data_IF_735919999213
#
_entry.id   IF_735919999213
#
_cell.length_a   1.000
_cell.length_b   1.000
_cell.length_c   1.000
_cell.angle_alpha   90.00
_cell.angle_beta   90.00
_cell.angle_gamma   90.00
#
_symmetry.space_group_name_H-M   'P 1'
#
loop_
_entity.id
_entity.type
_entity.pdbx_description
1 polymer ?
#
# COMPACT_ATOMS: atom_id res chain seq x y z
N UNK A 1 -18.26 -13.04 22.73
CA UNK A 1 -17.50 -12.55 22.18
C UNK A 1 -16.86 -11.17 22.33
N UNK A 2 -15.94 -10.47 21.73
CA UNK A 2 -15.53 -9.22 21.93
C UNK A 2 -16.45 -8.37 20.86
N UNK A 3 -16.96 -7.54 21.03
CA UNK A 3 -17.82 -6.29 20.59
C UNK A 3 -16.47 -6.52 18.58
N UNK A 4 -15.64 -6.16 18.95
CA UNK A 4 -15.04 -5.98 17.51
C UNK A 4 -14.63 -7.34 16.53
N UNK A 5 -14.60 -8.46 17.55
CA UNK A 5 -15.02 -10.05 16.78
C UNK A 5 -16.21 -9.76 15.79
N UNK A 6 -17.28 -9.73 16.90
CA UNK A 6 -18.49 -9.52 15.80
C UNK A 6 -18.50 -8.55 14.96
N UNK A 7 -18.34 -7.20 15.08
CA UNK A 7 -18.56 -6.46 13.92
C UNK A 7 -17.30 -6.76 13.07
N UNK A 8 -16.56 -7.68 13.04
CA UNK A 8 -15.46 -8.05 11.70
C UNK A 8 -16.04 -9.46 11.05
N UNK A 9 -17.03 -10.32 12.28
CA UNK A 9 -17.51 -11.41 11.54
C UNK A 9 -18.93 -10.48 10.30
N UNK A 10 -19.12 -10.01 11.29
CA UNK A 10 -20.51 -9.49 10.01
C UNK A 10 -20.31 -8.17 8.89
N UNK A 11 -18.75 -7.88 9.07
CA UNK A 11 -18.10 -6.55 8.00
C UNK A 11 -18.67 -7.41 6.71
N UNK A 12 -19.00 -6.69 5.54
CA UNK A 12 -18.94 -6.64 4.02
C UNK A 12 -17.65 -5.76 3.59
N UNK A 13 -17.04 -5.16 3.99
CA UNK A 13 -15.63 -4.31 3.61
C UNK A 13 -15.10 -4.43 4.61
N UNK A 14 -13.66 -4.63 4.45
CA UNK A 14 -12.73 -4.09 5.40
C UNK A 14 -11.52 -4.22 4.54
N UNK A 15 -10.75 -2.64 4.97
CA UNK A 15 -9.81 -1.90 4.79
C UNK A 15 -8.30 -2.02 5.74
N UNK A 16 -7.48 -2.89 5.44
CA UNK A 16 -6.28 -2.83 6.43
C UNK A 16 -5.49 -1.99 6.03
N UNK A 17 -4.83 -0.94 7.18
CA UNK A 17 -4.10 0.12 6.95
C UNK A 17 -2.74 0.18 8.06
N UNK A 18 -2.99 -0.97 8.74
CA UNK A 18 -2.37 -1.27 10.51
C UNK A 18 -0.72 -1.90 9.70
N UNK A 19 0.54 -0.99 10.25
CA UNK A 19 1.63 -1.38 10.25
C UNK A 19 2.01 -3.16 10.17
N UNK A 20 2.79 -4.14 9.72
CA UNK A 20 3.00 -5.02 10.21
C UNK A 20 4.24 -5.27 11.25
N UNK A 21 3.82 -6.18 12.00
CA UNK A 21 5.12 -6.44 12.45
C UNK A 21 6.55 -7.65 12.70
N UNK A 22 6.96 -8.30 13.55
CA UNK A 22 7.83 -9.26 13.20
C UNK A 22 7.02 -10.13 13.17
N UNK A 23 5.91 -10.45 13.28
CA UNK A 23 5.22 -11.65 12.94
C UNK A 23 4.25 -11.45 11.97
N UNK A 24 4.48 -10.62 11.30
CA UNK A 24 3.42 -10.22 10.09
C UNK A 24 2.31 -9.17 10.26
N UNK A 25 1.02 -9.85 10.07
CA UNK A 25 0.31 -8.71 10.36
C UNK A 25 -0.47 -8.17 11.40
N UNK A 26 -0.69 -7.73 12.62
CA UNK A 26 -1.67 -7.96 13.80
C UNK A 26 -2.85 -8.68 13.53
N UNK A 27 -3.60 -7.63 12.73
CA UNK A 27 -5.31 -8.40 12.59
C UNK A 27 -5.38 -9.85 11.74
N UNK A 28 -4.24 -10.12 10.68
CA UNK A 28 -4.24 -11.45 10.42
C UNK A 28 -4.31 -12.81 11.59
N UNK A 29 -3.08 -12.02 12.31
CA UNK A 29 -3.02 -12.96 13.52
C UNK A 29 -4.21 -13.35 14.44
N UNK A 30 -4.66 -12.04 14.62
CA UNK A 30 -6.18 -12.18 15.95
C UNK A 30 -7.14 -12.51 15.24
N UNK A 31 -7.75 -11.63 14.04
CA UNK A 31 -8.92 -11.86 13.65
C UNK A 31 -8.75 -12.66 11.70
N UNK A 32 -7.68 -13.83 11.70
CA UNK A 32 -7.51 -14.24 10.48
C UNK A 32 -8.63 -15.92 10.20
N UNK A 33 -8.77 -16.35 11.17
CA UNK A 33 -9.54 -16.99 11.31
C UNK A 33 -11.38 -16.81 11.60
N UNK A 34 -11.57 -15.37 12.29
CA UNK A 34 -12.97 -14.81 12.16
C UNK A 34 -13.61 -14.05 10.27
N UNK A 35 -11.78 -13.73 10.26
CA UNK A 35 -12.69 -13.63 8.88
C UNK A 35 -12.83 -14.37 7.50
N UNK A 36 -12.11 -15.48 7.38
CA UNK A 36 -12.27 -16.42 6.52
C UNK A 36 -13.75 -17.14 7.28
N UNK A 37 -14.25 -17.26 8.64
CA UNK A 37 -15.87 -18.06 8.45
C UNK A 37 -16.61 -17.14 8.33
N UNK A 38 -16.67 -15.57 8.09
CA UNK A 38 -17.28 -14.44 7.64
C UNK A 38 -17.63 -14.98 6.27
N UNK A 39 -19.00 -14.84 6.45
CA UNK A 39 -20.35 -15.13 4.85
C UNK A 39 -20.55 -13.58 4.11
N UNK A 40 -20.49 -13.12 4.98
CA UNK A 40 -21.12 -11.34 4.45
C UNK A 40 -19.64 -11.00 4.04
N UNK A 41 -18.54 -11.17 3.81
CA UNK A 41 -17.17 -10.60 3.30
C UNK A 41 -17.30 -10.20 2.02
N UNK A 42 -17.39 -9.16 1.21
CA UNK A 42 -17.63 -9.27 -0.12
C UNK A 42 -15.91 -8.26 -0.60
N UNK A 43 -15.34 -7.77 -0.26
CA UNK A 43 -13.94 -7.49 -0.54
C UNK A 43 -13.11 -7.14 1.14
N UNK A 44 -11.60 -7.32 0.75
CA UNK A 44 -11.14 -6.89 1.81
C UNK A 44 -9.74 -6.26 1.14
N UNK A 45 -9.38 -5.05 1.36
CA UNK A 45 -8.45 -4.42 1.01
C UNK A 45 -6.90 -4.38 2.37
N UNK A 46 -5.95 -5.12 1.60
CA UNK A 46 -4.40 -4.75 2.48
C UNK A 46 -3.57 -3.29 1.76
N UNK A 47 -3.56 -2.35 2.57
CA UNK A 47 -2.52 -1.47 2.05
C UNK A 47 -0.87 -2.09 2.41
N UNK A 48 -0.32 -2.41 1.28
CA UNK A 48 0.87 -2.85 1.25
C UNK A 48 1.81 -1.49 0.61
N UNK A 49 3.19 -1.85 -0.10
CA UNK A 49 4.05 -0.82 -0.48
C UNK A 49 4.96 -1.28 -1.74
N UNK A 50 4.83 -0.73 -2.93
CA UNK A 50 6.01 -1.20 -3.95
C UNK A 50 7.25 -1.16 -3.00
N UNK A 51 7.67 -0.53 -2.21
CA UNK A 51 8.85 -1.25 -1.04
C UNK A 51 9.36 -2.63 -0.93
N UNK A 52 8.24 -3.44 -1.51
CA UNK A 52 8.32 -4.99 -1.44
C UNK A 52 9.06 -5.63 -2.26
N UNK A 53 9.31 -4.65 -3.56
CA UNK A 53 10.04 -5.48 -4.73
C UNK A 53 11.57 -4.88 -4.46
N UNK A 54 12.11 -4.17 -3.62
CA UNK A 54 13.56 -3.66 -3.51
C UNK A 54 13.82 -2.55 -4.20
N UNK A 55 15.37 -2.71 -4.50
CA UNK A 55 16.15 -1.98 -5.31
C UNK A 55 16.02 -2.78 -6.76
N UNK A 56 15.59 -1.62 -7.97
CA UNK A 56 15.70 -2.17 -9.29
C UNK A 56 16.58 -1.51 -9.82
N UNK A 57 17.62 -0.80 -9.43
CA UNK A 57 18.23 0.12 -10.06
C UNK A 57 17.49 0.91 -11.49
N UNK A 58 16.70 1.48 -11.13
CA UNK A 58 15.31 2.26 -11.71
C UNK A 58 14.56 1.56 -12.90
N UNK A 59 14.87 0.31 -12.95
CA UNK A 59 14.05 -0.59 -14.07
C UNK A 59 12.49 -1.06 -13.48
N UNK A 60 11.69 -0.50 -14.61
CA UNK A 60 10.54 -0.62 -14.02
C UNK A 60 10.07 -2.33 -13.47
N UNK A 61 8.72 -2.30 -12.95
CA UNK A 61 8.56 -3.40 -11.92
C UNK A 61 6.85 -3.08 -12.01
N UNK A 62 6.21 -4.93 -12.86
CA UNK A 62 4.91 -4.76 -12.12
C UNK A 62 4.46 -5.76 -11.03
N UNK A 63 3.20 -5.99 -10.70
CA UNK A 63 2.90 -7.11 -9.66
C UNK A 63 3.33 -8.63 -9.98
N UNK A 64 3.89 -8.92 -11.19
CA UNK A 64 4.74 -10.08 -11.49
C UNK A 64 5.81 -10.28 -10.88
N UNK A 65 6.53 -8.98 -10.92
CA UNK A 65 7.86 -9.06 -10.30
C UNK A 65 8.01 -9.66 -8.78
N UNK A 66 9.50 -10.78 -9.23
CA UNK A 66 9.36 -11.38 -7.96
C UNK A 66 10.01 -10.18 -6.53
N UNK A 67 9.27 -10.05 -5.58
CA UNK A 67 9.47 -9.39 -4.77
C UNK A 67 10.98 -9.73 -3.76
N UNK A 68 11.70 -8.70 -3.53
CA UNK A 68 13.19 -9.08 -2.74
C UNK A 68 13.21 -7.38 -2.01
N UNK A 69 12.53 -7.28 -0.68
CA UNK A 69 12.88 -6.28 -0.20
C UNK A 69 14.32 -6.18 0.73
N UNK A 70 14.89 -5.10 0.73
CA UNK A 70 16.48 -4.81 1.62
C UNK A 70 15.83 -4.17 2.66
N UNK A 71 15.20 -3.88 2.98
CA UNK A 71 14.46 -2.97 4.48
C UNK A 71 13.73 -3.59 5.23
N UNK A 72 14.19 -4.00 6.79
CA UNK A 72 13.12 -4.67 7.57
C UNK A 72 11.95 -4.43 7.46
N UNK A 73 11.40 -3.00 7.17
CA UNK A 73 9.86 -3.00 7.00
C UNK A 73 8.99 -3.13 5.56
N UNK A 74 10.15 -3.48 4.62
CA UNK A 74 9.53 -4.08 3.30
C UNK A 74 9.24 -5.20 3.68
N UNK A 75 10.41 -6.20 4.13
CA UNK A 75 10.28 -7.81 4.78
C UNK A 75 9.36 -8.13 5.58
N UNK A 76 8.57 -7.36 6.19
CA UNK A 76 7.71 -7.26 6.73
C UNK A 76 6.34 -7.37 6.41
N UNK A 77 6.12 -6.55 5.56
CA UNK A 77 5.01 -6.01 4.63
C UNK A 77 4.79 -7.67 3.31
N UNK A 78 6.10 -8.04 3.05
CA UNK A 78 6.20 -9.44 2.43
C UNK A 78 5.40 -10.33 3.31
N UNK A 79 5.79 -10.74 4.68
CA UNK A 79 5.17 -11.85 5.17
C UNK A 79 3.96 -11.50 5.09
N UNK A 80 3.23 -10.45 5.61
CA UNK A 80 1.65 -9.79 6.10
C UNK A 80 1.18 -10.09 4.45
N UNK A 81 1.75 -9.81 3.23
CA UNK A 81 1.30 -10.48 2.04
C UNK A 81 0.86 -11.59 2.08
N UNK A 82 1.81 -12.25 2.34
CA UNK A 82 1.83 -13.82 2.71
C UNK A 82 0.77 -14.11 2.78
N UNK A 83 0.75 -13.72 4.06
CA UNK A 83 -0.55 -14.27 5.11
C UNK A 83 -1.96 -13.93 4.41
N UNK A 84 -1.87 -13.14 3.76
CA UNK A 84 -3.56 -12.41 3.34
C UNK A 84 -3.84 -12.89 2.30
N UNK A 85 -2.83 -13.52 1.25
CA UNK A 85 -2.97 -14.16 0.46
C UNK A 85 -3.13 -15.47 0.01
N UNK A 86 -2.88 -16.20 1.51
CA UNK A 86 -3.43 -17.59 1.63
C UNK A 86 -4.27 -17.82 1.88
N UNK A 87 -5.13 -16.34 2.68
CA UNK A 87 -6.48 -16.61 2.60
C UNK A 87 -7.68 -16.70 1.60
N UNK A 88 -6.99 -15.93 0.44
CA UNK A 88 -7.12 -16.12 -1.05
C UNK A 88 -7.32 -17.37 -1.46
N UNK A 89 -5.81 -17.84 -1.70
CA UNK A 89 -5.73 -19.03 -2.06
C UNK A 89 -6.65 -20.47 -1.64
N UNK A 90 -6.36 -20.47 -0.03
CA UNK A 90 -6.59 -21.39 0.42
C UNK A 90 -8.21 -21.49 0.90
N UNK A 91 -8.66 -20.40 1.11
CA UNK A 91 -10.56 -19.88 1.44
C UNK A 91 -11.45 -19.16 0.50
N UNK A 92 -10.72 -18.62 -0.93
CA UNK A 92 -11.25 -18.02 -2.05
C UNK A 92 -11.61 -16.97 -1.03
N UNK A 93 -11.27 -16.05 -0.18
CA UNK A 93 -11.31 -15.12 0.49
C UNK A 93 -11.22 -13.74 -0.10
N UNK A 94 -11.90 -12.85 -0.46
CA UNK A 94 -11.99 -11.51 -1.77
C UNK A 94 -10.65 -10.17 -1.21
N UNK A 95 -9.45 -10.74 -1.13
CA UNK A 95 -8.46 -10.13 -0.82
C UNK A 95 -7.75 -9.63 -1.58
N UNK A 96 -7.19 -8.52 -1.67
CA UNK A 96 -6.98 -7.56 -2.81
C UNK A 96 -5.65 -6.71 -2.11
N UNK A 97 -4.55 -6.81 -2.91
CA UNK A 97 -3.16 -6.23 -2.40
C UNK A 97 -2.83 -5.10 -2.63
N UNK A 98 -2.72 -3.81 -2.41
CA UNK A 98 -2.23 -2.75 -2.61
C UNK A 98 -0.77 -2.22 -2.42
N UNK A 99 0.09 -1.88 -3.40
CA UNK A 99 1.51 -1.93 -3.19
C UNK A 99 1.16 -0.79 -3.69
N UNK A 100 1.10 0.65 -2.73
CA UNK A 100 0.99 1.89 -2.68
C UNK A 100 3.23 2.19 -2.73
N UNK A 101 2.78 3.14 -3.80
CA UNK A 101 4.14 4.19 -4.09
C UNK A 101 3.80 4.66 -2.63
N UNK A 102 5.07 5.75 -3.14
CA UNK A 102 5.53 7.04 -2.42
C UNK A 102 4.31 7.91 -2.22
N UNK A 103 3.14 8.04 -1.01
CA UNK A 103 1.98 8.78 -0.86
C UNK A 103 2.51 10.61 -0.79
N UNK A 104 1.96 11.43 -1.22
CA UNK A 104 1.91 12.57 -1.41
C UNK A 104 0.22 13.23 -1.40
N UNK A 105 0.34 14.36 -1.37
CA UNK A 105 -1.53 15.28 -1.20
C UNK A 105 -1.38 16.23 0.18
N UNK A 106 -2.53 16.95 0.22
CA UNK A 106 -2.73 17.81 1.41
C UNK A 106 -2.25 17.73 2.74
N UNK A 107 -1.08 18.20 3.04
CA UNK A 107 -0.38 18.11 4.64
C UNK A 107 0.93 16.75 4.63
N UNK A 108 0.93 16.17 3.22
CA UNK A 108 1.76 15.35 3.01
C UNK A 108 2.74 15.43 1.53
N UNK A 109 4.05 15.87 1.65
CA UNK A 109 4.93 16.44 0.33
C UNK A 109 5.72 16.60 1.39
N UNK A 110 7.00 17.21 0.34
CA UNK A 110 8.31 17.61 0.68
C UNK A 110 7.83 19.16 1.42
N UNK A 111 7.02 19.74 0.71
CA UNK A 111 6.31 21.04 1.27
C UNK A 111 6.77 21.25 2.42
N UNK A 112 5.68 20.14 3.49
CA UNK A 112 5.62 20.08 5.13
C UNK A 112 6.83 20.03 5.53
N UNK A 113 7.78 19.04 5.24
CA UNK A 113 9.53 18.71 5.43
C UNK A 113 9.97 19.92 5.79
N UNK A 114 9.90 20.93 4.36
CA UNK A 114 10.71 22.11 4.33
C UNK A 114 10.33 23.30 4.85
N UNK A 115 9.30 23.21 5.36
CA UNK A 115 7.84 24.16 6.12
C UNK A 115 8.59 24.10 7.49
N UNK A 116 8.84 22.60 7.83
CA UNK A 116 9.72 22.05 9.18
C UNK A 116 10.72 22.48 9.63
N UNK A 117 11.66 22.49 8.32
CA UNK A 117 13.37 22.98 8.47
C UNK A 117 13.79 21.57 8.19
N UNK A 118 13.11 20.88 8.19
CA UNK A 118 13.66 19.20 8.14
C UNK A 118 13.88 18.80 6.65
N UNK A 119 13.74 19.42 5.39
CA UNK A 119 14.23 18.51 4.13
C UNK A 119 15.93 18.79 4.20
N UNK A 120 15.97 17.42 3.50
CA UNK A 120 17.88 17.33 3.25
C UNK A 120 17.46 16.92 1.36
N UNK A 121 18.16 17.60 1.22
CA UNK A 121 18.63 16.96 -0.39
C UNK A 121 19.46 16.08 -0.42
N UNK A 122 18.79 14.92 -1.08
CA UNK A 122 19.58 13.68 -1.01
C UNK A 122 19.59 13.29 -2.82
N UNK A 123 20.87 13.81 -3.06
CA UNK A 123 20.89 13.09 -4.74
C UNK A 123 21.69 11.53 -4.60
N UNK A 124 21.18 10.58 -5.09
CA UNK A 124 21.51 9.96 -5.24
C UNK A 124 21.21 10.16 -7.21
N UNK A 125 22.21 9.57 -7.86
CA UNK A 125 22.86 8.91 -8.91
C UNK A 125 21.61 7.91 -9.26
N UNK A 126 20.51 7.64 -10.92
CA UNK A 126 19.85 6.91 -10.92
C UNK A 126 19.00 6.29 -10.13
N UNK A 127 18.45 7.16 -9.09
CA UNK A 127 17.64 7.11 -8.09
C UNK A 127 16.20 7.80 -8.17
N UNK A 128 15.33 6.62 -8.76
CA UNK A 128 13.60 7.03 -9.17
C UNK A 128 12.87 6.71 -8.29
N UNK A 129 11.46 7.65 -7.76
CA UNK A 129 10.75 7.14 -7.18
C UNK A 129 9.60 7.66 -7.78
N UNK A 130 8.15 6.48 -7.55
CA UNK A 130 7.37 6.38 -7.65
C UNK A 130 6.40 7.01 -6.81
N UNK A 131 5.39 7.85 -6.83
CA UNK A 131 4.25 8.40 -6.27
C UNK A 131 3.13 7.91 -6.76
N UNK A 132 2.32 8.53 -5.52
CA UNK A 132 0.51 8.64 -6.20
C UNK A 132 0.11 9.44 -4.91
N UNK A 133 -1.08 9.88 -5.59
CA UNK A 133 -1.84 10.96 -4.84
C UNK A 133 -2.58 10.51 -3.69
N UNK A 134 -2.94 10.74 -2.20
CA UNK A 134 -3.79 10.37 -1.69
C UNK A 134 -5.49 10.21 -2.17
N UNK A 135 -6.05 11.31 -3.23
CA UNK A 135 -7.14 11.44 -3.89
C UNK A 135 -7.21 10.06 -4.65
N UNK A 136 -6.01 9.32 -5.42
CA UNK A 136 -6.47 8.57 -6.28
C UNK A 136 -6.02 7.55 -5.57
N UNK A 137 -5.63 7.02 -4.75
CA UNK A 137 -5.58 5.99 -3.79
C UNK A 137 -7.09 5.89 -3.22
N UNK A 138 -7.76 6.50 -3.10
CA UNK A 138 -8.87 6.56 -2.39
C UNK A 138 -10.20 5.69 -4.13
N UNK A 139 -9.94 6.37 -5.27
CA UNK A 139 -10.53 6.21 -6.36
C UNK A 139 -9.88 4.73 -6.90
N UNK A 140 -8.79 4.30 -6.50
CA UNK A 140 -8.08 2.56 -6.84
C UNK A 140 -9.27 2.21 -6.20
N UNK A 141 -9.08 2.24 -4.40
CA UNK A 141 -10.14 1.47 -3.69
C UNK A 141 -11.52 1.53 -4.00
N UNK A 142 -12.03 2.45 -4.13
CA UNK A 142 -13.33 2.40 -4.48
C UNK A 142 -13.90 1.49 -6.21
N UNK A 143 -12.90 1.75 -7.15
CA UNK A 143 -13.00 1.11 -8.48
C UNK A 143 -12.82 -0.97 -7.90
N UNK A 144 -11.94 -0.90 -7.25
CA UNK A 144 -11.68 -2.16 -6.50
C UNK A 144 -12.94 -2.61 -5.49
N UNK A 145 -13.16 -2.15 -4.73
CA UNK A 145 -14.56 -2.31 -4.19
C UNK A 145 -15.83 -2.89 -5.34
N UNK A 146 -16.19 -1.70 -6.13
CA UNK A 146 -16.98 -2.50 -7.64
C UNK A 146 -16.63 -3.37 -8.47
N UNK A 147 -15.31 -3.54 -8.13
CA UNK A 147 -14.68 -4.97 -9.06
C UNK A 147 -14.06 -6.23 -8.38
N UNK A 148 -14.84 -6.37 -6.88
CA UNK A 148 -13.83 -7.57 -6.37
C UNK A 148 -13.70 -8.90 -6.75
N UNK A 149 -12.42 -8.92 -6.50
CA UNK A 149 -11.30 -9.84 -7.44
C UNK A 149 -10.92 -10.94 -5.57
N UNK A 150 -10.46 -11.92 -6.56
CA UNK A 150 -9.67 -12.62 -5.28
C UNK A 150 -8.30 -12.94 -5.58
N UNK A 151 -7.18 -12.72 -4.80
CA UNK A 151 -6.00 -12.39 -4.76
C UNK A 151 -5.17 -11.74 -5.75
N UNK A 152 -5.83 -10.70 -5.74
CA UNK A 152 -5.42 -9.83 -6.91
C UNK A 152 -4.56 -8.99 -6.00
N UNK A 153 -3.41 -8.29 -6.77
CA UNK A 153 -2.51 -7.39 -6.45
C UNK A 153 -2.32 -6.20 -7.61
N UNK A 154 -1.84 -4.94 -7.37
CA UNK A 154 -1.92 -3.86 -7.55
C UNK A 154 -1.04 -2.99 -7.50
N UNK A 155 0.15 -2.59 -8.01
CA UNK A 155 0.60 -1.74 -7.75
C UNK A 155 0.23 -0.12 -8.44
N UNK A 156 0.04 0.77 -7.46
CA UNK A 156 -0.97 2.13 -7.35
C UNK A 156 0.55 3.15 -7.02
N UNK A 157 0.17 3.75 -8.17
CA UNK A 157 1.49 4.89 -8.36
C UNK A 157 1.27 5.88 -9.81
N UNK A 158 1.26 7.20 -9.49
CA UNK A 158 1.37 7.78 -10.86
C UNK A 158 2.11 6.72 -12.46
N UNK A 159 2.19 7.66 -13.12
CA UNK A 159 2.18 7.36 -14.94
C UNK A 159 3.93 7.68 -14.71
N UNK A 160 4.53 8.84 -13.72
CA UNK A 160 5.61 9.28 -14.31
C UNK A 160 6.73 9.26 -12.62
N UNK A 161 7.35 8.32 -12.88
CA UNK A 161 8.32 8.28 -11.35
C UNK A 161 9.04 9.63 -12.06
N UNK A 162 9.57 10.12 -10.84
CA UNK A 162 10.85 11.15 -10.91
C UNK A 162 12.27 11.12 -10.02
N UNK A 163 13.10 11.88 -10.29
CA UNK A 163 14.32 11.40 -9.62
C UNK A 163 14.08 12.72 -8.35
N UNK A 164 14.81 12.24 -7.14
CA UNK A 164 14.33 13.22 -6.26
C UNK A 164 14.56 15.09 -6.14
N UNK A 165 15.70 15.42 -6.77
CA UNK A 165 16.34 16.45 -7.50
C UNK A 165 14.43 17.53 -8.19
N UNK A 166 13.60 16.53 -9.01
CA UNK A 166 12.46 17.08 -9.83
C UNK A 166 11.47 17.05 -8.40
N UNK A 167 11.14 16.25 -7.56
CA UNK A 167 10.16 16.45 -6.76
C UNK A 167 10.21 17.81 -5.79
N UNK A 168 11.64 18.31 -6.09
CA UNK A 168 12.18 19.53 -5.33
C UNK A 168 11.09 20.77 -6.00
N UNK A 169 11.13 21.00 -7.54
CA UNK A 169 11.55 21.87 -8.79
C UNK A 169 9.45 21.64 -8.83
N UNK A 170 9.35 20.51 -8.85
CA UNK A 170 7.62 20.40 -9.60
C UNK A 170 6.97 21.34 -8.37
N UNK A 171 7.13 21.26 -7.54
CA UNK A 171 6.30 21.98 -6.46
C UNK A 171 6.42 23.01 -6.21
N UNK A 172 7.73 24.15 -6.97
CA UNK A 172 8.25 25.46 -7.01
C UNK A 172 7.55 26.19 -8.01
N UNK A 173 6.87 25.35 -9.39
CA UNK A 173 6.17 25.87 -10.45
C UNK A 173 4.66 25.22 -10.67
N UNK A 174 3.91 24.16 -10.07
CA UNK A 174 2.46 24.00 -10.30
C UNK A 174 1.78 25.36 -9.13
N UNK A 175 0.55 25.88 -9.62
CA UNK A 175 -0.87 26.63 -8.60
C UNK A 175 -1.22 25.77 -8.42
N UNK A 176 -1.55 25.81 -7.11
CA UNK A 176 -2.38 24.28 -6.68
C UNK A 176 -3.76 24.04 -7.42
N UNK A 177 -3.84 23.06 -7.85
CA UNK A 177 -5.64 22.85 -8.56
C UNK A 177 -5.85 23.52 -7.59
N UNK A 178 -7.04 24.04 -7.79
CA UNK A 178 -8.20 24.82 -7.54
C UNK A 178 -9.26 23.30 -6.74
#
# INVERSE_FOLDING_TARGET
GDKLEDEIFNATHILLSIPPDSAGDPIFKQYGDIIVRSKNLKWLGYLSTTGVYGDHKGNWVNEKTKVNPTTVRGKRRVLAEKQWLSLAKDHRAPVNIFRLAGIYGQGRGPFSKILAGAAKRIIKENQVFSRIHVEDIAQVLLASVNRPGVGQIYNVCDDLPAPPEDLSLIHISEPTRP
#
